data_IF_610649360855
#
_entry.id   IF_610649360855
#
_cell.length_a   1.000
_cell.length_b   1.000
_cell.length_c   1.000
_cell.angle_alpha   90.00
_cell.angle_beta   90.00
_cell.angle_gamma   90.00
#
_symmetry.space_group_name_H-M   'P 1'
#
loop_
_entity.id
_entity.type
_entity.pdbx_description
1 polymer ?
#
# COMPACT_ATOMS: atom_id res chain seq x y z
N UNK A 1 6.73 18.61 -11.87
CA UNK A 1 6.51 17.20 -11.63
C UNK A 1 6.69 16.37 -12.78
N UNK A 2 7.36 15.43 -12.86
CA UNK A 2 7.36 14.91 -14.23
C UNK A 2 6.32 14.17 -14.65
N UNK A 3 6.09 13.37 -16.11
CA UNK A 3 4.75 12.57 -16.44
C UNK A 3 5.30 11.14 -16.10
N UNK A 4 6.73 10.97 -15.98
CA UNK A 4 7.59 9.68 -15.33
C UNK A 4 6.77 9.64 -13.79
N UNK A 5 7.10 10.72 -12.78
CA UNK A 5 6.66 10.25 -11.39
C UNK A 5 5.30 10.65 -11.18
N UNK A 6 4.39 10.69 -11.97
CA UNK A 6 3.03 10.87 -11.65
C UNK A 6 2.46 9.06 -12.44
N UNK A 7 2.71 8.60 -13.17
CA UNK A 7 2.83 7.40 -13.51
C UNK A 7 3.13 6.56 -12.52
N UNK A 8 4.44 6.42 -12.25
CA UNK A 8 4.99 5.55 -10.70
C UNK A 8 4.19 5.75 -9.11
N UNK A 9 3.56 7.27 -9.37
CA UNK A 9 2.74 7.46 -8.27
C UNK A 9 1.72 6.88 -8.18
N UNK A 10 0.82 7.04 -9.18
CA UNK A 10 -0.29 6.16 -9.37
C UNK A 10 -0.77 5.10 -10.00
N UNK A 11 0.10 4.31 -10.89
CA UNK A 11 0.41 3.09 -11.44
C UNK A 11 0.57 1.77 -10.16
N UNK A 12 1.84 2.72 -9.97
CA UNK A 12 2.39 1.29 -8.60
C UNK A 12 1.16 1.42 -7.40
N UNK A 13 1.01 2.77 -6.77
CA UNK A 13 0.20 3.01 -5.66
C UNK A 13 -1.19 2.18 -6.11
N UNK A 14 -1.51 2.04 -7.05
CA UNK A 14 -2.90 1.11 -7.45
C UNK A 14 -2.49 0.08 -7.41
N UNK A 15 -1.31 -0.53 -8.08
CA UNK A 15 -1.24 -2.03 -8.18
C UNK A 15 -0.86 -2.95 -7.12
N UNK A 16 -0.43 -2.18 -6.29
CA UNK A 16 0.17 -2.46 -4.93
C UNK A 16 -0.92 -2.95 -3.85
N UNK A 17 -1.89 -1.84 -4.06
CA UNK A 17 -3.41 -2.36 -3.48
C UNK A 17 -4.25 -3.56 -4.00
N UNK A 18 -4.42 -3.22 -5.14
CA UNK A 18 -5.12 -4.34 -6.44
C UNK A 18 -4.19 -5.61 -5.64
N UNK A 19 -3.09 -5.90 -5.70
CA UNK A 19 -2.58 -7.15 -5.51
C UNK A 19 -2.92 -7.16 -4.06
N UNK A 20 -2.80 -6.92 -3.07
CA UNK A 20 -3.21 -6.96 -1.32
C UNK A 20 -4.95 -7.36 -1.65
N UNK A 21 -5.58 -6.34 -2.09
CA UNK A 21 -7.33 -6.63 -2.78
C UNK A 21 -7.43 -8.29 -3.38
N UNK A 22 -6.48 -8.71 -4.52
CA UNK A 22 -7.00 -10.01 -4.83
C UNK A 22 -6.48 -10.99 -3.48
N UNK A 23 -5.25 -10.58 -2.99
CA UNK A 23 -4.75 -11.98 -2.26
C UNK A 23 -5.83 -11.90 -1.04
N UNK A 24 -5.97 -10.84 -0.53
CA UNK A 24 -7.67 -10.49 0.43
C UNK A 24 -8.30 -11.67 0.18
N UNK A 25 -8.89 -11.39 -1.39
CA UNK A 25 -10.23 -12.25 -1.49
C UNK A 25 -9.64 -13.78 -1.18
N UNK A 26 -8.41 -14.07 -2.13
CA UNK A 26 -8.03 -15.43 -2.35
C UNK A 26 -8.26 -16.03 -1.05
N UNK A 27 -7.12 -15.60 0.52
CA UNK A 27 -6.96 -15.71 1.76
C UNK A 27 -7.76 -15.67 2.44
N UNK A 28 -9.29 -15.02 2.35
CA UNK A 28 -10.78 -15.04 2.70
C UNK A 28 -11.20 -16.90 2.72
N UNK A 29 -10.99 -17.45 1.48
CA UNK A 29 -11.03 -19.28 1.18
C UNK A 29 -9.98 -19.85 2.53
N UNK A 30 -8.69 -19.83 2.48
CA UNK A 30 -8.28 -20.30 3.80
C UNK A 30 -7.67 -20.28 5.02
N UNK A 31 -8.08 -18.35 5.54
CA UNK A 31 -7.68 -18.43 6.77
C UNK A 31 -9.03 -17.37 7.08
N UNK A 32 -9.17 -17.44 9.24
CA UNK A 32 -10.05 -16.78 9.55
C UNK A 32 -10.16 -15.28 8.95
N UNK A 33 -10.96 -14.32 8.82
CA UNK A 33 -10.91 -13.03 8.53
C UNK A 33 -10.37 -11.91 8.93
N UNK A 34 -10.35 -11.85 10.50
CA UNK A 34 -9.39 -11.71 11.71
C UNK A 34 -7.80 -11.56 11.14
N UNK A 35 -7.49 -12.59 10.87
CA UNK A 35 -5.91 -12.64 10.56
C UNK A 35 -5.83 -12.38 8.81
N UNK A 36 -6.15 -12.14 7.99
CA UNK A 36 -6.02 -11.97 6.62
C UNK A 36 -5.41 -10.85 6.67
N UNK A 37 -5.63 -9.83 7.36
CA UNK A 37 -4.23 -8.99 7.30
C UNK A 37 -3.13 -8.77 7.65
N UNK A 38 -2.72 -9.61 8.75
CA UNK A 38 -1.54 -9.98 9.65
C UNK A 38 -0.81 -10.81 7.50
N UNK A 39 -1.60 -11.82 7.30
CA UNK A 39 -1.19 -12.56 6.60
C UNK A 39 -0.67 -11.47 5.03
N UNK A 40 -1.57 -11.04 4.53
CA UNK A 40 -1.35 -10.37 3.83
C UNK A 40 0.13 -9.22 3.43
N UNK A 41 0.01 -8.58 5.33
CA UNK A 41 1.30 -7.35 5.43
C UNK A 41 2.58 -7.59 5.20
N UNK A 42 2.93 -9.01 5.30
CA UNK A 42 4.33 -9.02 4.86
C UNK A 42 4.52 -9.13 3.88
N UNK A 43 3.62 -9.76 3.20
CA UNK A 43 3.77 -9.65 1.18
C UNK A 43 3.78 -8.28 1.15
N UNK A 44 2.99 -7.53 1.03
CA UNK A 44 2.68 -6.54 0.68
C UNK A 44 4.09 -5.05 1.25
N UNK A 45 4.78 -5.82 2.60
CA UNK A 45 5.89 -5.00 2.63
C UNK A 45 6.99 -5.84 1.79
N UNK A 46 7.13 -6.73 1.25
CA UNK A 46 8.17 -7.59 0.11
C UNK A 46 7.69 -6.92 -1.02
N UNK A 47 6.62 -6.92 -1.56
CA UNK A 47 6.69 -6.10 -2.92
C UNK A 47 6.73 -4.70 -2.79
N UNK A 48 6.02 -3.67 -1.93
CA UNK A 48 6.38 -2.46 -2.05
C UNK A 48 7.79 -2.24 -1.65
N UNK A 49 8.56 -2.79 -0.98
CA UNK A 49 10.13 -2.79 -0.84
C UNK A 49 10.54 -2.74 -2.53
N UNK A 50 10.35 -3.92 -2.94
CA UNK A 50 10.34 -4.82 -4.14
C UNK A 50 10.62 -3.36 -5.15
N UNK A 51 9.48 -2.52 -4.93
CA UNK A 51 9.21 -1.61 -6.04
C UNK A 51 9.83 -0.21 -5.50
N UNK A 52 10.02 0.17 -4.52
CA UNK A 52 10.94 0.94 -4.37
C UNK A 52 11.94 1.26 -4.00
N UNK A 53 12.54 0.19 -4.42
CA UNK A 53 14.11 -0.48 -4.51
C UNK A 53 14.67 -0.65 -6.09
N UNK A 54 13.79 -0.97 -6.53
CA UNK A 54 14.17 -1.69 -8.19
C UNK A 54 13.31 -0.86 -9.08
N UNK A 55 11.73 -0.11 -9.19
CA UNK A 55 11.29 0.19 -9.97
C UNK A 55 11.20 1.97 -9.99
N UNK A 56 11.31 2.37 -8.80
CA UNK A 56 11.16 3.70 -8.72
C UNK A 56 13.28 4.35 -8.59
N UNK A 57 13.22 4.96 -9.71
CA UNK A 57 14.28 5.46 -10.18
C UNK A 57 14.69 6.71 -9.28
N UNK A 58 13.99 7.10 -8.84
CA UNK A 58 14.15 8.66 -8.50
C UNK A 58 15.55 9.03 -7.57
N UNK A 59 16.40 9.55 -7.05
CA UNK A 59 17.12 9.92 -6.28
C UNK A 59 16.63 11.29 -5.23
N UNK A 60 15.64 12.16 -5.98
CA UNK A 60 15.16 12.70 -4.64
C UNK A 60 14.10 13.01 -3.73
N UNK A 61 14.35 13.22 -2.24
CA UNK A 61 13.62 12.45 -1.06
C UNK A 61 12.36 13.28 -1.22
N UNK A 62 11.98 14.42 -1.86
CA UNK A 62 10.77 15.29 -1.53
C UNK A 62 10.09 14.27 -2.36
N UNK A 63 10.21 13.79 -3.40
CA UNK A 63 9.45 12.05 -4.41
C UNK A 63 9.04 11.33 -3.53
N UNK A 64 9.52 10.70 -2.75
CA UNK A 64 9.76 9.70 -2.05
C UNK A 64 8.50 10.28 -0.92
N UNK A 65 8.28 11.50 -0.18
CA UNK A 65 7.31 11.62 0.78
C UNK A 65 6.12 12.43 -0.41
N UNK A 66 6.46 12.48 -1.80
CA UNK A 66 5.04 12.70 -2.01
C UNK A 66 4.11 11.33 -2.77
N UNK A 67 5.03 10.20 -2.77
CA UNK A 67 4.78 9.11 -3.31
C UNK A 67 4.21 8.03 -2.01
N UNK A 68 4.48 8.46 -0.66
CA UNK A 68 4.25 8.23 0.53
C UNK A 68 2.95 8.68 0.61
N UNK A 69 2.23 10.03 0.69
CA UNK A 69 1.62 10.56 0.67
C UNK A 69 0.23 10.14 -0.56
N UNK A 70 0.73 10.20 -1.79
CA UNK A 70 -0.16 9.48 -2.77
C UNK A 70 -0.82 7.91 -3.20
N UNK A 71 -0.05 7.48 -2.40
CA UNK A 71 0.22 5.67 -2.06
C UNK A 71 -0.94 5.50 -0.74
N UNK A 72 -0.65 6.12 0.64
CA UNK A 72 -1.62 5.90 1.38
C UNK A 72 -2.56 6.67 0.92
N UNK A 73 -2.98 7.38 0.57
CA UNK A 73 -4.32 8.28 -0.18
C UNK A 73 -4.99 7.32 -1.00
N UNK A 74 -4.28 6.60 -1.99
CA UNK A 74 -4.86 5.74 -2.68
C UNK A 74 -5.01 4.73 -2.08
N UNK A 75 -4.70 3.80 -0.88
CA UNK A 75 -4.53 2.99 -0.49
C UNK A 75 -6.41 3.71 0.59
N UNK A 76 -6.39 4.47 1.16
CA UNK A 76 -7.47 4.42 2.07
C UNK A 76 -8.68 4.97 0.75
N UNK A 77 -9.06 5.41 -0.08
CA UNK A 77 -9.66 5.54 -1.36
C UNK A 77 -10.12 3.93 -1.88
N UNK A 78 -9.50 3.51 -1.76
CA UNK A 78 -9.88 2.51 -2.66
C UNK A 78 -10.20 1.59 -1.78
N UNK A 79 -10.00 0.91 -0.41
CA UNK A 79 -10.11 0.58 1.07
C UNK A 79 -11.65 1.30 0.98
N UNK A 80 -11.76 2.35 1.19
CA UNK A 80 -13.38 2.75 1.19
C UNK A 80 -14.26 2.42 0.73
N UNK A 81 -14.13 2.38 -0.71
CA UNK A 81 -14.81 2.14 -1.76
C UNK A 81 -15.10 0.46 -2.11
N UNK A 82 -13.68 -0.11 -1.98
CA UNK A 82 -14.09 -1.34 -2.56
C UNK A 82 -14.24 -2.56 -1.23
N UNK A 83 -13.67 -2.16 -0.53
CA UNK A 83 -13.74 -2.67 1.04
C UNK A 83 -15.01 -2.62 2.06
N UNK A 84 -15.12 -1.06 2.47
CA UNK A 84 -16.48 -0.83 3.17
C UNK A 84 -17.17 -0.47 2.33
N UNK A 85 -17.66 0.13 1.82
CA UNK A 85 -18.80 0.01 0.84
C UNK A 85 -19.22 -1.12 0.35
N UNK A 86 -18.26 -1.90 -0.50
CA UNK A 86 -18.97 -3.07 -1.13
C UNK A 86 -19.54 -4.41 -0.25
N UNK A 87 -18.41 -4.68 1.14
CA UNK A 87 -18.84 -5.83 1.54
C UNK A 87 -19.44 -5.45 3.07
N UNK A 88 -19.64 -4.48 3.44
CA UNK A 88 -20.33 -3.79 4.54
C UNK A 88 -19.94 -5.01 5.68
N UNK A 89 -18.47 -4.76 6.28
CA UNK A 89 -18.56 -5.77 7.69
C UNK A 89 -19.10 -5.39 8.56
N UNK A 90 -19.84 -6.03 9.01
CA UNK A 90 -20.77 -6.52 10.57
C UNK A 90 -19.87 -5.88 12.04
N UNK A 91 -18.62 -6.63 11.84
CA UNK A 91 -17.24 -6.39 12.99
C UNK A 91 -16.55 -4.53 12.86
N UNK A 92 -16.65 -4.15 11.39
CA UNK A 92 -16.45 -3.14 10.73
C UNK A 92 -14.54 -3.27 10.33
N UNK A 93 -14.03 -2.31 9.47
CA UNK A 93 -13.27 -2.50 8.27
C UNK A 93 -12.20 -2.33 8.97
N UNK A 94 -11.94 -1.27 9.65
CA UNK A 94 -10.68 -0.61 10.29
C UNK A 94 -10.23 -1.05 11.77
N UNK A 95 -9.61 -1.76 11.82
CA UNK A 95 -8.88 -2.95 12.42
C UNK A 95 -7.58 -2.51 12.36
N UNK A 96 -6.41 -2.95 13.56
CA UNK A 96 -4.84 -2.64 13.95
C UNK A 96 -3.75 -2.85 12.62
N UNK A 97 -4.42 -3.86 11.80
CA UNK A 97 -3.82 -4.58 11.05
C UNK A 97 -3.71 -3.25 9.53
N UNK A 98 -4.78 -2.72 9.47
CA UNK A 98 -5.44 -1.79 8.72
C UNK A 98 -4.80 -0.51 8.60
N UNK A 99 -4.85 -0.11 10.23
CA UNK A 99 -4.03 0.86 10.64
C UNK A 99 -2.70 0.99 10.51
N UNK A 100 -1.82 -0.16 10.48
CA UNK A 100 -0.35 -0.51 10.20
C UNK A 100 -0.23 -0.52 8.93
N UNK A 101 -1.06 -1.25 7.68
CA UNK A 101 -0.81 -0.95 6.93
C UNK A 101 -0.90 0.46 6.30
N UNK A 102 -1.66 1.14 6.38
CA UNK A 102 -1.27 3.08 6.04
C UNK A 102 -0.17 3.26 6.26
N UNK A 103 0.04 3.22 7.96
CA UNK A 103 1.58 3.51 8.27
C UNK A 103 2.28 3.32 7.62
N UNK A 104 2.53 1.81 7.73
CA UNK A 104 3.58 1.30 6.48
C UNK A 104 3.56 1.76 4.73
N UNK A 105 2.75 2.48 4.74
CA UNK A 105 2.51 2.07 3.26
C UNK A 105 2.84 4.27 2.98
N UNK A 106 2.92 4.71 3.84
CA UNK A 106 3.17 6.20 4.56
C UNK A 106 4.80 5.98 4.70
N UNK A 107 5.12 5.22 5.49
CA UNK A 107 6.56 4.99 6.02
C UNK A 107 7.53 4.22 5.52
N UNK A 108 7.19 3.45 4.38
CA UNK A 108 8.25 3.15 3.76
C UNK A 108 8.78 3.18 2.70
N UNK A 109 8.37 4.31 2.32
CA UNK A 109 8.94 5.03 0.55
C UNK A 109 9.63 6.08 1.46
N UNK A 110 9.41 6.64 2.90
CA UNK A 110 10.04 7.71 3.29
C UNK A 110 11.37 7.09 3.71
N UNK A 111 11.38 5.71 4.22
CA UNK A 111 12.93 5.11 4.89
C UNK A 111 13.33 5.27 3.53
N UNK A 112 12.93 4.50 2.30
CA UNK A 112 14.11 4.26 1.35
C UNK A 112 14.09 5.35 0.18
N UNK A 113 13.74 6.49 0.86
CA UNK A 113 13.90 7.69 -0.16
C UNK A 113 15.17 8.19 0.88
N UNK A 114 14.99 8.02 2.29
CA UNK A 114 16.32 8.64 2.60
C UNK A 114 17.26 7.84 2.90
N UNK A 115 17.34 6.26 2.36
CA UNK A 115 18.69 5.37 2.59
C UNK A 115 19.13 5.93 1.03
N UNK A 116 18.22 6.29 -0.13
CA UNK A 116 18.69 6.64 -1.12
C UNK A 116 19.49 8.25 -1.66
N UNK A 117 18.99 8.84 -0.33
CA UNK A 117 19.89 10.68 -0.39
C UNK A 117 21.43 10.30 0.49
N UNK A 118 21.01 9.32 0.76
CA UNK A 118 22.26 9.22 1.72
C UNK A 118 23.51 8.24 0.62
#
# INVERSE_FOLDING_TARGET
MTKQFLKDAIVWGFILWLLGYVLGIFLFMLVPHLLIGWFIMPLGIVFTLWVLLKKIKSTAFQQYVLLAVVWTLIAIFCDYFFLVKVFKPADGYYKLDVYLYYILTFVLPLIIGWRKKS
#
